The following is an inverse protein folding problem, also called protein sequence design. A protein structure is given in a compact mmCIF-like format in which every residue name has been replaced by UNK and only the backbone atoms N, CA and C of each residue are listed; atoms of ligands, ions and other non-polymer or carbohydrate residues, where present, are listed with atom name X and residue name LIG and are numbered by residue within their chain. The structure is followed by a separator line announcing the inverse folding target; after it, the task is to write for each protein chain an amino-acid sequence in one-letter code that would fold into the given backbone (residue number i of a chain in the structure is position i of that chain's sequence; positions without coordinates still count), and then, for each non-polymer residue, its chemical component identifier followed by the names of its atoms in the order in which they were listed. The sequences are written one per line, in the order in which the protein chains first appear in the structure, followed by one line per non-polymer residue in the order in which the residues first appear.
data_IF_202797891246
#
_entry.id   IF_202797891246
#
_cell.length_a   1.000
_cell.length_b   1.000
_cell.length_c   1.000
_cell.angle_alpha   90.00
_cell.angle_beta   90.00
_cell.angle_gamma   90.00
#
_symmetry.space_group_name_H-M   'P 1'
#
loop_
_entity.id
_entity.type
_entity.pdbx_description
1 polymer ?
#
# COMPACT_ATOMS: atom_id res chain seq x y z
N UNK A 1 66.79 -7.64 -20.39
CA UNK A 1 65.70 -7.33 -21.23
C UNK A 1 64.92 -7.53 -20.35
N UNK A 2 64.30 -6.55 -19.64
CA UNK A 2 63.07 -6.69 -18.81
C UNK A 2 62.32 -6.12 -19.54
N UNK A 3 60.66 -7.17 -19.77
CA UNK A 3 59.61 -7.26 -20.27
C UNK A 3 58.70 -6.89 -19.48
N UNK A 4 57.81 -5.20 -19.55
CA UNK A 4 57.24 -4.80 -18.55
C UNK A 4 56.18 -5.95 -19.24
N UNK A 5 54.93 -5.96 -18.51
CA UNK A 5 53.61 -6.86 -18.98
C UNK A 5 52.62 -5.78 -17.81
N UNK A 6 52.78 -4.78 -18.37
CA UNK A 6 51.40 -4.12 -18.26
C UNK A 6 50.25 -4.35 -18.84
N UNK A 7 49.08 -4.19 -18.36
CA UNK A 7 47.56 -4.16 -18.11
C UNK A 7 47.01 -4.17 -19.60
N UNK A 8 46.33 -5.34 -20.09
CA UNK A 8 45.08 -5.33 -20.20
C UNK A 8 43.94 -6.43 -19.83
N UNK A 9 43.96 -6.21 -18.71
CA UNK A 9 42.07 -6.18 -18.22
C UNK A 9 41.27 -5.82 -18.68
N UNK A 10 40.16 -6.30 -19.44
CA UNK A 10 39.40 -5.62 -20.27
C UNK A 10 38.30 -4.51 -19.52
N UNK A 11 38.29 -3.10 -19.79
CA UNK A 11 37.69 -2.73 -18.52
C UNK A 11 35.87 -2.79 -18.87
N UNK A 12 35.34 -3.70 -17.77
CA UNK A 12 34.04 -3.83 -18.37
C UNK A 12 33.31 -2.44 -18.30
N UNK A 13 33.66 -1.73 -19.27
CA UNK A 13 32.22 -0.45 -19.50
C UNK A 13 30.78 -0.49 -19.04
N UNK A 14 30.62 -0.58 -18.13
CA UNK A 14 29.29 -0.36 -17.54
C UNK A 14 28.66 0.71 -17.94
N UNK A 15 28.02 0.05 -19.41
CA UNK A 15 27.53 1.35 -20.52
C UNK A 15 25.56 1.10 -20.29
N UNK A 16 25.18 0.37 -18.72
CA UNK A 16 23.70 0.54 -18.23
C UNK A 16 24.39 1.72 -17.14
N UNK A 17 24.13 3.04 -18.08
CA UNK A 17 23.45 4.15 -17.19
C UNK A 17 22.12 3.60 -16.52
N UNK A 18 22.67 3.00 -15.49
CA UNK A 18 21.08 3.00 -14.60
C UNK A 18 20.52 4.11 -14.33
N UNK A 19 19.49 4.79 -15.33
CA UNK A 19 18.33 5.53 -15.04
C UNK A 19 18.38 5.74 -13.75
N UNK A 20 18.56 6.49 -12.94
CA UNK A 20 18.51 7.08 -11.32
C UNK A 20 17.27 6.45 -11.27
N UNK A 21 16.41 5.44 -11.41
CA UNK A 21 14.50 5.41 -10.66
C UNK A 21 14.38 6.34 -9.71
N UNK A 22 14.25 7.54 -9.43
CA UNK A 22 14.21 8.12 -7.96
C UNK A 22 12.21 7.56 -7.91
N UNK A 23 12.15 6.63 -7.15
CA UNK A 23 10.90 5.93 -6.92
C UNK A 23 11.16 6.67 -5.67
N UNK A 24 11.71 7.62 -4.56
CA UNK A 24 11.06 8.42 -3.20
C UNK A 24 10.49 9.57 -3.96
N UNK A 25 9.56 9.82 -3.45
CA UNK A 25 8.85 10.83 -3.92
C UNK A 25 9.76 12.15 -3.27
N UNK A 26 9.92 13.04 -4.28
CA UNK A 26 10.99 14.35 -4.08
C UNK A 26 10.67 15.30 -2.68
N UNK A 27 9.27 15.51 -1.94
CA UNK A 27 9.01 15.93 -0.72
C UNK A 27 8.51 15.20 -0.19
N UNK A 28 9.21 13.40 0.19
CA UNK A 28 8.59 12.67 1.06
C UNK A 28 9.83 13.03 2.23
N UNK A 29 9.20 13.35 3.37
CA UNK A 29 10.50 13.29 4.74
C UNK A 29 9.21 12.91 5.62
N UNK A 30 10.05 11.52 6.44
CA UNK A 30 9.65 10.85 7.80
C UNK A 30 8.95 11.74 8.74
N UNK A 31 9.57 12.89 8.88
CA UNK A 31 9.15 13.95 10.16
C UNK A 31 8.34 14.85 9.64
N UNK A 32 7.51 14.55 8.69
CA UNK A 32 6.52 15.78 7.81
C UNK A 32 5.05 15.58 8.69
N UNK A 33 4.70 16.85 9.66
CA UNK A 33 3.46 16.76 10.75
C UNK A 33 2.23 16.79 9.90
N UNK A 34 2.23 16.60 8.51
CA UNK A 34 1.00 16.62 7.70
C UNK A 34 0.85 15.21 7.36
N UNK A 35 -0.44 14.64 8.03
CA UNK A 35 -1.36 13.68 6.85
C UNK A 35 -1.41 13.34 5.56
N UNK A 36 -0.01 12.66 5.44
CA UNK A 36 0.30 12.42 3.39
C UNK A 36 0.22 10.48 3.66
N UNK A 37 0.20 10.32 2.63
CA UNK A 37 0.21 9.10 2.20
C UNK A 37 1.95 8.48 2.40
N UNK A 38 1.83 7.58 3.52
CA UNK A 38 3.14 6.97 3.90
C UNK A 38 3.96 5.99 2.79
N UNK A 39 5.27 6.41 2.46
CA UNK A 39 5.94 6.08 1.43
C UNK A 39 6.75 4.76 2.28
N UNK A 40 6.96 4.73 3.70
CA UNK A 40 7.17 3.86 4.37
C UNK A 40 6.14 2.68 4.32
N UNK A 41 5.13 3.62 4.79
CA UNK A 41 3.44 2.02 4.79
C UNK A 41 2.85 1.82 3.37
N UNK A 42 3.67 1.58 2.30
CA UNK A 42 2.81 1.51 0.93
C UNK A 42 3.52 0.38 0.05
N UNK A 43 3.16 -0.56 -0.24
CA UNK A 43 3.86 -1.83 -1.33
C UNK A 43 4.70 -1.12 -2.27
N UNK A 44 6.10 -1.76 -2.11
CA UNK A 44 7.10 -1.53 -2.80
C UNK A 44 6.98 -0.72 -4.71
N UNK A 45 5.67 -1.30 -5.04
CA UNK A 45 5.23 -0.89 -6.04
C UNK A 45 4.17 0.33 -6.38
N UNK A 46 3.88 0.78 -5.24
CA UNK A 46 3.23 2.43 -5.01
C UNK A 46 4.41 3.28 -5.67
N UNK A 47 3.85 4.08 -6.46
CA UNK A 47 4.49 5.75 -6.45
C UNK A 47 3.49 6.75 -5.92
N UNK A 48 4.36 7.31 -5.57
CA UNK A 48 3.52 8.34 -4.71
C UNK A 48 4.09 10.05 -5.20
N UNK A 49 3.02 10.51 -5.62
CA UNK A 49 3.25 11.67 -6.24
C UNK A 49 2.47 13.06 -5.57
N UNK A 50 3.30 14.36 -5.90
CA UNK A 50 2.56 15.83 -5.53
C UNK A 50 2.64 15.93 -3.86
N UNK A 51 3.54 16.02 -3.34
CA UNK A 51 3.12 16.10 -1.69
C UNK A 51 2.85 15.52 -1.24
N UNK A 52 2.75 14.12 -1.60
CA UNK A 52 2.30 12.78 -1.19
C UNK A 52 1.01 12.45 -0.51
N UNK A 53 0.14 13.37 -1.94
CA UNK A 53 -0.76 13.45 -1.82
C UNK A 53 -1.59 12.58 -3.13
N UNK A 54 -0.58 12.08 -3.89
CA UNK A 54 -1.43 11.46 -5.00
C UNK A 54 -0.60 10.27 -5.29
N UNK A 55 -1.69 9.01 -5.54
CA UNK A 55 -0.60 7.56 -5.60
C UNK A 55 -1.05 7.17 -6.82
N UNK A 56 -0.30 6.25 -7.70
CA UNK A 56 -0.61 5.54 -8.58
C UNK A 56 0.47 3.90 -8.60
N UNK A 57 -0.13 2.69 -9.08
CA UNK A 57 0.63 1.65 -9.14
C UNK A 57 1.57 1.58 -10.41
N UNK A 58 2.91 0.92 -10.35
CA UNK A 58 3.53 0.66 -11.17
C UNK A 58 2.45 -0.33 -12.10
N UNK A 59 2.84 -0.30 -13.76
CA UNK A 59 1.97 -1.20 -14.22
C UNK A 59 2.65 -1.58 -15.56
N UNK A 60 4.28 -1.43 -15.60
CA UNK A 60 4.81 -1.90 -16.58
C UNK A 60 5.46 -3.35 -16.41
N UNK A 61 6.14 -4.19 -17.45
CA UNK A 61 6.50 -5.12 -17.35
C UNK A 61 5.88 -6.37 -16.51
N UNK A 62 4.12 -6.75 -16.50
CA UNK A 62 3.52 -7.40 -15.36
C UNK A 62 3.37 -6.74 -14.17
N UNK A 63 3.85 -5.59 -13.77
CA UNK A 63 2.82 -5.79 -12.52
C UNK A 63 1.81 -4.68 -12.22
N UNK A 64 1.22 -4.41 -13.57
CA UNK A 64 -0.14 -3.98 -13.81
C UNK A 64 -1.21 -5.44 -13.34
N UNK A 65 -0.67 -6.90 -12.88
CA UNK A 65 -1.52 -7.96 -12.64
C UNK A 65 -1.61 -7.96 -11.44
N UNK A 66 -0.70 -7.03 -10.24
CA UNK A 66 -0.65 -6.94 -8.94
C UNK A 66 -1.77 -5.98 -8.33
N UNK A 67 -2.03 -5.76 -7.08
CA UNK A 67 -3.01 -4.80 -6.58
C UNK A 67 -1.46 -4.29 -5.66
N UNK A 68 -2.07 -2.74 -5.26
CA UNK A 68 -0.78 -2.14 -4.32
C UNK A 68 -1.32 -1.65 -3.59
N UNK A 69 -1.12 -1.60 -2.40
CA UNK A 69 -1.32 -0.49 -1.18
C UNK A 69 -0.72 0.46 -0.05
N UNK A 70 -1.44 1.16 0.35
CA UNK A 70 -1.04 2.20 0.77
C UNK A 70 -1.68 3.04 2.32
N UNK A 71 -0.74 3.34 3.42
CA UNK A 71 -2.14 4.00 4.08
C UNK A 71 -1.12 5.28 4.51
N UNK A 72 -1.89 6.07 5.29
CA UNK A 72 -1.48 7.69 5.35
C UNK A 72 -0.45 7.31 6.69
N UNK A 73 0.06 8.43 7.16
CA UNK A 73 1.57 8.99 7.98
C UNK A 73 0.99 8.45 9.21
N UNK A 74 -0.53 8.95 9.66
CA UNK A 74 -1.44 9.06 10.83
C UNK A 74 -2.11 8.55 10.66
N UNK A 75 -2.90 7.75 12.15
CA UNK A 75 -4.15 7.52 12.21
C UNK A 75 -4.94 8.02 13.81
N UNK A 76 -5.95 8.32 13.94
CA UNK A 76 -6.86 8.75 14.59
C UNK A 76 -7.38 7.58 15.68
N UNK A 77 -7.97 7.74 16.88
CA UNK A 77 -8.60 6.56 17.72
C UNK A 77 -9.39 7.54 18.56
N UNK A 78 -10.28 9.00 18.28
CA UNK A 78 -11.34 9.50 19.06
C UNK A 78 -11.63 10.55 17.80
N UNK A 79 -13.00 11.18 17.97
CA UNK A 79 -13.48 12.10 17.39
C UNK A 79 -14.48 11.88 16.32
N UNK A 80 -15.08 12.59 15.62
CA UNK A 80 -15.58 12.30 14.49
C UNK A 80 -14.82 13.08 13.16
N UNK A 81 -14.19 12.01 12.29
CA UNK A 81 -12.90 12.24 10.99
C UNK A 81 -12.95 12.13 9.76
N UNK A 82 -12.40 12.40 8.83
CA UNK A 82 -12.61 12.19 7.51
C UNK A 82 -11.76 12.49 6.47
N UNK A 83 -11.40 11.68 5.35
CA UNK A 83 -10.67 11.89 4.72
C UNK A 83 -11.19 11.93 3.40
N UNK A 84 -10.66 12.25 2.58
CA UNK A 84 -11.32 11.93 0.81
C UNK A 84 -10.46 11.30 0.04
N UNK A 85 -11.19 11.05 -1.32
CA UNK A 85 -10.30 10.16 -2.24
C UNK A 85 -10.90 10.40 -3.81
N UNK A 86 -10.40 11.36 -4.69
CA UNK A 86 -10.75 11.18 -6.23
C UNK A 86 -10.06 10.22 -6.55
N UNK A 87 -10.94 9.76 -7.27
CA UNK A 87 -10.27 8.62 -8.32
C UNK A 87 -10.04 9.40 -9.58
N UNK A 88 -8.79 9.53 -10.33
CA UNK A 88 -7.96 9.90 -11.20
C UNK A 88 -8.21 9.72 -12.67
N UNK A 89 -7.69 8.61 -13.14
CA UNK A 89 -7.96 7.80 -14.00
C UNK A 89 -7.45 6.65 -14.29
N UNK A 90 -7.87 5.64 -15.19
CA UNK A 90 -7.24 4.17 -15.52
C UNK A 90 -6.13 4.14 -15.99
N UNK A 91 -4.90 3.29 -15.58
CA UNK A 91 -3.61 3.15 -16.40
C UNK A 91 -3.71 1.90 -16.78
N UNK A 92 -4.03 2.21 -18.36
CA UNK A 92 -4.31 0.47 -18.98
C UNK A 92 -2.67 0.06 -19.37
N UNK A 93 -2.20 -1.04 -19.53
CA UNK A 93 -1.34 -1.89 -19.73
C UNK A 93 -1.54 -2.85 -20.75
N UNK A 94 -1.10 -2.98 -21.84
CA UNK A 94 -0.98 -4.10 -22.72
C UNK A 94 -0.49 -5.63 -22.61
N UNK A 95 0.26 -5.55 -21.12
CA UNK A 95 0.41 -6.92 -20.44
C UNK A 95 -0.20 -7.36 -19.66
N UNK A 96 -1.53 -6.73 -19.33
CA UNK A 96 -2.33 -7.58 -18.08
C UNK A 96 -2.99 -9.08 -19.22
N UNK A 97 -3.40 -10.12 -18.59
CA UNK A 97 -4.30 -10.89 -18.85
C UNK A 97 -5.64 -11.14 -19.34
N UNK A 98 -5.92 -11.31 -20.28
CA UNK A 98 -7.47 -11.86 -20.86
C UNK A 98 -8.13 -11.76 -19.49
N UNK A 99 -8.15 -12.91 -18.44
CA UNK A 99 -8.89 -13.09 -17.13
C UNK A 99 -8.64 -12.40 -15.54
N UNK A 100 -7.85 -11.47 -16.29
CA UNK A 100 -7.67 -10.30 -14.94
C UNK A 100 -8.57 -9.54 -15.11
N UNK A 101 -8.90 -9.37 -13.46
CA UNK A 101 -9.44 -7.61 -13.08
C UNK A 101 -8.52 -6.83 -13.71
N UNK A 102 -9.19 -5.54 -14.68
CA UNK A 102 -8.14 -4.76 -14.96
C UNK A 102 -7.95 -3.21 -13.86
N UNK A 103 -9.06 -3.73 -13.25
CA UNK A 103 -9.18 -2.23 -12.78
C UNK A 103 -9.86 -2.11 -10.87
N UNK A 104 -9.10 -2.06 -10.04
CA UNK A 104 -9.86 -1.80 -9.06
C UNK A 104 -9.39 -1.29 -7.43
N UNK A 105 -10.39 -0.52 -7.01
CA UNK A 105 -9.94 0.42 -5.50
C UNK A 105 -10.51 0.25 -4.65
N UNK A 106 -10.26 0.33 -3.36
CA UNK A 106 -10.74 -0.01 -2.15
C UNK A 106 -9.70 0.59 -1.28
N UNK A 107 -11.13 1.58 -0.50
CA UNK A 107 -10.23 2.55 0.09
C UNK A 107 -11.52 3.34 1.79
N UNK A 108 -10.84 2.82 2.70
CA UNK A 108 -11.44 3.11 4.32
C UNK A 108 -9.79 2.81 5.50
N UNK A 109 -10.41 2.31 6.29
CA UNK A 109 -9.35 2.55 7.55
C UNK A 109 -9.18 1.26 8.02
N UNK A 110 -7.84 1.08 8.26
CA UNK A 110 -7.24 -0.03 8.54
C UNK A 110 -6.05 0.21 9.73
N UNK A 111 -6.28 -0.64 10.94
CA UNK A 111 -4.99 -1.02 11.83
C UNK A 111 -3.49 -0.37 11.09
N UNK A 112 -2.58 -0.15 11.99
CA UNK A 112 -1.26 0.07 11.74
C UNK A 112 -0.53 -1.08 11.24
N UNK A 113 -0.86 -2.06 11.83
CA UNK A 113 -0.88 -3.59 11.43
C UNK A 113 -1.13 -4.43 9.82
N UNK A 114 -0.26 -5.19 8.97
CA UNK A 114 -0.82 -5.79 7.61
C UNK A 114 -2.18 -6.73 8.31
N UNK A 115 -3.29 -6.74 9.15
CA UNK A 115 -4.16 -7.02 9.66
C UNK A 115 -5.79 -7.38 8.56
N UNK A 116 -5.85 -8.59 7.61
CA UNK A 116 -6.90 -8.28 6.94
C UNK A 116 -8.56 -8.68 7.72
N UNK A 117 -8.72 -8.70 8.84
CA UNK A 117 -9.18 -8.77 9.93
C UNK A 117 -9.60 -7.15 10.18
N UNK A 118 -8.74 -6.48 10.17
CA UNK A 118 -8.84 -4.99 10.73
C UNK A 118 -8.41 -4.21 9.97
N UNK A 119 -9.15 -4.48 8.51
CA UNK A 119 -9.14 -3.43 7.35
C UNK A 119 -10.30 -3.33 6.94
N UNK A 120 -11.06 -2.36 7.02
CA UNK A 120 -12.04 -1.94 6.17
C UNK A 120 -12.28 -1.33 5.37
N UNK A 121 -13.35 -1.51 4.33
CA UNK A 121 -12.52 -0.81 3.31
C UNK A 121 -14.18 -0.61 2.05
N UNK A 122 -14.29 0.23 1.75
CA UNK A 122 -15.06 0.21 0.28
C UNK A 122 -14.99 0.17 -1.16
N UNK A 123 -15.34 -0.96 -1.49
CA UNK A 123 -14.55 -1.03 -2.68
C UNK A 123 -15.49 -0.78 -4.36
N UNK A 124 -15.03 -0.09 -5.33
CA UNK A 124 -15.42 0.21 -6.37
C UNK A 124 -16.80 -0.08 -7.22
N UNK A 125 -16.97 -1.67 -6.68
CA UNK A 125 -18.33 -2.49 -7.40
C UNK A 125 -19.22 -1.87 -6.62
N UNK A 126 -18.96 -0.94 -5.51
CA UNK A 126 -20.53 -0.78 -4.92
C UNK A 126 -20.90 -1.99 -3.14
N UNK A 127 -19.37 -2.55 -2.98
CA UNK A 127 -19.31 -3.24 -2.05
C UNK A 127 -18.67 -2.92 -0.69
N UNK A 128 -18.72 -3.19 0.58
CA UNK A 128 -17.73 -2.88 1.58
C UNK A 128 -16.94 -4.96 1.77
N UNK A 129 -15.65 -4.31 2.40
CA UNK A 129 -14.66 -5.72 2.52
C UNK A 129 -14.00 -5.65 3.57
N UNK A 130 -14.48 -6.89 4.35
CA UNK A 130 -12.95 -6.98 5.40
C UNK A 130 -12.84 -8.66 5.70
N UNK A 131 -11.54 -9.01 6.30
CA UNK A 131 -11.20 -10.35 6.28
C UNK A 131 -11.58 -11.30 4.52
N UNK A 132 -11.67 -10.85 3.78
CA UNK A 132 -11.65 -11.57 2.43
C UNK A 132 -13.15 -12.15 2.66
N UNK A 133 -14.09 -11.25 2.98
CA UNK A 133 -15.89 -10.89 3.15
C UNK A 133 -16.57 -9.72 2.15
N UNK A 134 -17.20 -9.99 1.29
CA UNK A 134 -17.89 -8.77 0.86
C UNK A 134 -19.31 -8.72 1.32
N UNK A 135 -20.07 -7.68 1.42
CA UNK A 135 -20.55 -7.28 1.11
C UNK A 135 -21.72 -5.97 0.37
N UNK A 136 -22.69 -6.24 0.07
CA UNK A 136 -23.36 -5.05 -1.04
C UNK A 136 -23.74 -3.97 -0.10
N UNK A 137 -23.64 -2.40 -0.28
CA UNK A 137 -23.34 -1.51 1.13
C UNK A 137 -23.92 0.07 -0.37
N UNK A 138 -22.70 0.50 -1.21
CA UNK A 138 -23.55 1.99 -1.79
C UNK A 138 -23.38 1.32 -3.28
N UNK A 139 -22.84 2.40 -3.98
CA UNK A 139 -23.18 2.33 -5.23
C UNK A 139 -22.03 2.35 -5.59
N UNK A 140 -21.98 1.60 -7.14
CA UNK A 140 -20.36 1.82 -7.88
C UNK A 140 -19.80 2.95 -7.88
N UNK A 141 -18.24 3.14 -7.95
CA UNK A 141 -17.88 4.64 -8.07
C UNK A 141 -16.83 4.11 -9.34
N UNK A 142 -16.37 5.08 -9.79
CA UNK A 142 -15.21 5.53 -10.89
C UNK A 142 -14.45 6.73 -10.93
N UNK A 143 -13.43 6.75 -12.28
CA UNK A 143 -12.65 7.84 -12.33
C UNK A 143 -14.13 9.39 -12.35
N UNK A 144 -13.58 9.75 -11.95
CA UNK A 144 -14.48 10.95 -11.91
C UNK A 144 -14.52 11.19 -10.01
N UNK A 145 -15.59 10.86 -9.71
CA UNK A 145 -15.74 10.42 -8.63
C UNK A 145 -15.10 10.89 -7.17
N UNK A 146 -15.53 11.31 -6.39
CA UNK A 146 -15.30 11.73 -4.88
C UNK A 146 -15.94 10.64 -3.68
N UNK A 147 -15.01 10.00 -3.15
CA UNK A 147 -15.22 9.15 -2.28
C UNK A 147 -14.79 9.79 -0.52
N UNK A 148 -15.51 10.20 0.24
CA UNK A 148 -15.54 10.31 1.58
C UNK A 148 -15.53 9.29 2.35
N UNK A 149 -14.76 8.85 3.51
CA UNK A 149 -14.63 7.61 4.33
C UNK A 149 -14.75 8.30 5.27
N UNK A 150 -15.66 8.30 6.21
CA UNK A 150 -16.02 8.72 7.53
C UNK A 150 -15.62 7.73 8.99
N UNK A 151 -14.86 7.99 9.83
CA UNK A 151 -14.77 7.62 11.24
C UNK A 151 -15.37 8.38 11.98
N UNK A 152 -16.62 7.57 12.96
CA UNK A 152 -16.91 8.00 14.02
C UNK A 152 -17.30 7.17 15.19
N UNK A 153 -16.29 7.95 16.38
CA UNK A 153 -15.22 7.21 17.66
C UNK A 153 -16.76 7.98 18.97
N UNK A 154 -17.36 8.62 18.70
CA UNK A 154 -18.20 9.40 19.28
C UNK A 154 -19.69 9.05 19.58
N UNK A 155 -20.33 8.85 18.50
CA UNK A 155 -21.79 8.55 18.37
C UNK A 155 -22.12 7.45 19.51
N UNK A 156 -21.26 6.97 19.57
CA UNK A 156 -21.90 5.26 19.98
C UNK A 156 -20.75 4.36 20.87
N UNK A 157 -20.75 5.09 22.14
CA UNK A 157 -20.00 4.77 23.39
C UNK A 157 -19.50 3.16 23.53
N UNK A 158 -18.29 2.81 23.18
CA UNK A 158 -17.41 1.43 22.82
C UNK A 158 -17.62 1.29 21.41
N UNK A 159 -18.18 1.76 20.71
CA UNK A 159 -17.83 1.29 19.43
C UNK A 159 -17.65 2.34 18.24
N UNK A 160 -16.98 2.09 16.95
CA UNK A 160 -16.54 2.92 15.94
C UNK A 160 -17.51 2.68 14.75
N UNK A 161 -18.00 3.80 14.18
CA UNK A 161 -19.12 3.59 13.30
C UNK A 161 -18.48 4.23 11.98
N UNK A 162 -18.16 3.07 10.78
CA UNK A 162 -17.57 3.90 9.99
C UNK A 162 -18.75 3.58 8.53
N UNK A 163 -18.54 5.23 7.59
CA UNK A 163 -19.46 4.73 6.82
C UNK A 163 -18.80 5.82 5.83
N UNK A 164 -19.45 5.83 4.24
CA UNK A 164 -18.86 6.45 3.41
C UNK A 164 -20.02 7.16 2.31
N UNK A 165 -19.43 7.99 1.63
CA UNK A 165 -20.32 8.69 1.09
C UNK A 165 -19.26 9.17 -0.76
N UNK A 166 -20.82 8.64 -1.25
CA UNK A 166 -19.81 9.57 -2.83
C UNK A 166 -20.68 10.14 -3.85
N UNK A 167 -19.50 11.09 -3.52
CA UNK A 167 -19.78 12.79 -4.25
C UNK A 167 -20.66 13.76 -3.07
N UNK A 168 -21.89 14.25 -3.09
CA UNK A 168 -22.74 14.17 -2.28
C UNK A 168 -23.33 13.68 -1.57
N UNK A 169 -23.51 12.53 -2.09
CA UNK A 169 -24.28 11.70 -1.82
C UNK A 169 -23.96 10.49 -0.24
N UNK A 170 -24.47 10.71 0.22
CA UNK A 170 -24.26 10.02 1.58
C UNK A 170 -24.83 8.69 2.19
N UNK A 171 -23.75 7.81 2.21
CA UNK A 171 -24.74 6.47 2.56
C UNK A 171 -24.58 5.76 3.93
N UNK A 172 -25.60 4.89 4.12
CA UNK A 172 -25.99 4.27 5.73
C UNK A 172 -24.70 3.43 6.53
N UNK A 173 -24.64 3.39 7.83
CA UNK A 173 -23.88 2.65 8.43
C UNK A 173 -23.01 1.51 7.54
N UNK A 174 -21.86 1.76 7.66
CA UNK A 174 -20.95 0.42 6.77
C UNK A 174 -20.63 -0.75 7.93
N UNK A 175 -20.01 -0.80 8.87
CA UNK A 175 -19.22 -0.89 9.69
C UNK A 175 -20.09 -0.88 11.36
N UNK A 176 -20.08 -0.95 12.41
CA UNK A 176 -19.94 -1.01 13.56
C UNK A 176 -19.09 -2.02 14.10
N UNK A 177 -17.82 -1.71 14.68
CA UNK A 177 -16.71 -2.03 15.28
C UNK A 177 -16.59 -2.15 16.70
N UNK A 178 -16.44 -3.04 17.56
CA UNK A 178 -16.22 -3.12 19.23
C UNK A 178 -15.05 -2.38 18.64
N UNK A 179 -14.48 -1.22 20.14
CA UNK A 179 -13.37 -1.17 20.37
C UNK A 179 -12.82 -1.66 21.02
N UNK A 180 -12.86 -2.87 21.67
CA UNK A 180 -12.47 -3.79 21.95
C UNK A 180 -11.50 -4.68 21.20
N UNK A 181 -11.92 -5.08 20.03
CA UNK A 181 -11.64 -5.85 19.10
C UNK A 181 -10.56 -5.77 18.67
N UNK A 182 -9.99 -4.50 18.53
CA UNK A 182 -8.77 -4.07 17.79
C UNK A 182 -8.00 -3.22 18.92
N UNK A 183 -8.84 -3.46 20.48
CA UNK A 183 -8.04 -2.58 21.64
C UNK A 183 -7.37 -1.21 21.56
N UNK A 184 -8.47 -0.62 21.09
CA UNK A 184 -8.75 1.34 21.21
C UNK A 184 -7.37 1.40 20.02
N UNK A 185 -6.72 0.29 19.20
CA UNK A 185 -5.73 0.94 18.25
C UNK A 185 -5.71 2.20 17.24
N UNK A 186 -5.70 3.06 16.98
CA UNK A 186 -5.52 4.35 15.69
C UNK A 186 -5.90 3.70 14.58
N UNK A 187 -6.94 4.05 13.86
CA UNK A 187 -7.18 3.83 12.57
C UNK A 187 -6.77 4.66 11.61
N UNK A 188 -6.11 4.24 10.48
CA UNK A 188 -5.26 4.92 9.51
C UNK A 188 -6.06 4.62 8.24
N UNK A 189 -6.22 6.19 7.91
CA UNK A 189 -6.65 6.15 6.29
C UNK A 189 -5.96 5.02 5.51
N UNK A 190 -6.20 4.03 4.72
CA UNK A 190 -5.42 3.29 3.83
C UNK A 190 -6.57 3.00 2.19
N UNK A 191 -5.52 3.39 1.33
CA UNK A 191 -6.26 2.86 0.04
C UNK A 191 -5.28 1.73 -0.65
N UNK A 192 -6.14 0.70 -1.08
CA UNK A 192 -5.62 -0.25 -2.04
C UNK A 192 -6.49 -0.58 -3.28
N UNK A 193 -5.15 -0.25 -4.67
CA UNK A 193 -5.99 0.11 -5.88
C UNK A 193 -4.72 -1.42 -7.25
N UNK A 194 -5.71 -1.49 -7.86
CA UNK A 194 -5.24 -1.81 -9.45
C UNK A 194 -5.13 -1.39 -10.26
N UNK A 195 -4.26 -0.65 -11.16
CA UNK A 195 -3.96 -0.19 -12.44
C UNK A 195 -4.84 1.60 -12.37
N UNK A 196 -5.33 2.09 -11.17
CA UNK A 196 -5.83 3.23 -10.52
C UNK A 196 -4.91 4.43 -10.67
N UNK A 197 -4.77 5.49 -10.52
CA UNK A 197 -4.24 6.60 -9.87
C UNK A 197 -5.53 7.37 -9.12
N UNK A 198 -5.10 8.15 -8.30
CA UNK A 198 -5.61 8.59 -7.23
C UNK A 198 -5.21 10.11 -6.59
N UNK A 199 -6.25 10.97 -6.33
CA UNK A 199 -5.74 12.02 -5.00
C UNK A 199 -6.52 12.06 -3.77
N UNK A 200 -5.56 11.82 -2.71
CA UNK A 200 -6.34 12.02 -1.47
C UNK A 200 -6.17 13.24 -0.68
N UNK A 201 -7.46 13.62 -0.22
CA UNK A 201 -7.16 14.83 0.25
C UNK A 201 -7.79 14.70 2.46
N UNK A 202 -6.32 15.18 3.18
CA UNK A 202 -6.88 14.62 3.80
C UNK A 202 -6.96 16.22 5.07
N UNK A 203 -7.19 17.19 4.26
CA UNK A 203 -7.77 18.13 4.68
C UNK A 203 -6.74 19.45 3.90
N UNK A 204 -6.29 19.12 2.88
CA UNK A 204 -4.24 20.19 2.66
C UNK A 204 -5.34 20.79 1.43
N UNK A 205 -6.70 19.82 0.67
CA UNK A 205 -6.86 20.42 -0.72
C UNK A 205 -8.13 20.97 -0.22
N UNK A 206 -8.74 21.86 -1.30
CA UNK A 206 -9.96 22.12 -1.56
C UNK A 206 -11.10 21.13 -2.07
N UNK A 207 -11.73 21.07 -1.48
CA UNK A 207 -13.01 19.77 -2.69
C UNK A 207 -14.36 20.48 -2.15
N UNK A 208 -15.01 19.89 -3.58
CA UNK A 208 -16.50 20.38 -4.33
C UNK A 208 -17.06 20.07 -3.15
N UNK A 209 -17.26 18.75 -1.86
CA UNK A 209 -17.94 18.17 -1.46
C UNK A 209 -17.66 18.23 0.03
N UNK A 210 -18.62 19.23 0.56
CA UNK A 210 -18.20 19.25 2.36
C UNK A 210 -18.47 18.35 3.28
N UNK A 211 -17.50 17.86 4.01
CA UNK A 211 -17.83 16.48 5.24
C UNK A 211 -19.69 16.84 5.74
N UNK A 212 -20.21 15.98 6.58
CA UNK A 212 -21.47 16.02 7.42
C UNK A 212 -21.05 17.07 8.49
N UNK A 213 -21.66 17.94 8.74
CA UNK A 213 -21.68 18.58 10.05
C UNK A 213 -21.19 18.02 11.07
N UNK A 214 -19.77 18.19 11.82
CA UNK A 214 -19.50 17.82 13.20
C UNK A 214 -18.17 17.24 12.73
N UNK A 215 -18.14 16.84 11.24
CA UNK A 215 -16.98 16.34 11.35
C UNK A 215 -15.68 16.66 10.46
N UNK A 216 -14.30 16.83 11.08
CA UNK A 216 -13.79 17.53 10.03
C UNK A 216 -12.18 16.51 9.52
N UNK A 217 -11.64 17.09 8.59
CA UNK A 217 -10.68 16.24 8.48
C UNK A 217 -9.56 15.75 8.87
N UNK A 218 -9.05 14.46 8.93
CA UNK A 218 -7.75 14.61 9.71
C UNK A 218 -6.49 14.86 9.95
N UNK A 219 -6.45 15.49 8.89
CA UNK A 219 -5.11 16.48 9.15
C UNK A 219 -5.59 18.34 10.29
N UNK A 220 -6.78 18.02 9.94
CA UNK A 220 -7.23 19.69 11.07
C UNK A 220 -7.40 19.37 11.99
N UNK A 221 -7.14 17.62 12.45
CA UNK A 221 -6.69 17.75 14.24
C UNK A 221 -5.30 17.86 14.56
N UNK A 222 -4.71 18.35 16.02
CA UNK A 222 -3.68 18.46 16.35
C UNK A 222 -2.60 17.78 16.16
N UNK A 223 -1.57 17.60 16.20
CA UNK A 223 -0.54 16.98 16.19
C UNK A 223 -0.58 15.93 17.28
N UNK A 224 -0.76 16.58 18.45
CA UNK A 224 -0.65 15.55 19.64
C UNK A 224 -2.11 14.19 20.15
N UNK A 225 -3.05 14.55 19.28
CA UNK A 225 -4.49 13.82 18.62
C UNK A 225 -4.20 13.11 17.66
N UNK A 226 -2.90 12.69 17.04
CA UNK A 226 -3.22 12.09 15.98
C UNK A 226 -1.60 11.18 16.44
N UNK A 227 -1.82 10.15 16.12
CA UNK A 227 -0.77 8.96 15.89
C UNK A 227 -0.03 8.25 15.03
N UNK A 228 0.94 8.65 15.07
CA UNK A 228 1.95 8.21 14.21
C UNK A 228 2.01 6.86 13.51
N UNK A 229 2.13 6.83 12.67
CA UNK A 229 2.59 5.13 11.94
C UNK A 229 3.64 4.61 12.28
N UNK A 230 4.33 3.45 11.75
CA UNK A 230 5.61 2.68 11.88
C UNK A 230 6.34 3.99 11.03
N UNK A 231 7.67 3.72 11.83
CA UNK A 231 8.56 4.85 11.11
C UNK A 231 9.67 3.23 10.80
N UNK A 232 9.87 3.73 9.33
CA UNK A 232 11.17 2.82 8.83
C UNK A 232 12.42 3.41 9.17
N UNK A 233 13.92 2.22 8.88
CA UNK A 233 15.10 3.09 9.05
C UNK A 233 15.59 3.81 8.89
N UNK A 234 16.30 5.07 9.56
CA UNK A 234 16.74 6.23 9.55
C UNK A 234 18.00 6.11 7.93
N UNK A 235 18.35 5.18 8.06
CA UNK A 235 19.74 5.02 6.97
C UNK A 235 19.21 3.69 6.22
N UNK A 236 20.53 3.57 5.67
CA UNK A 236 20.34 2.22 5.08
C UNK A 236 21.09 0.86 5.54
N UNK A 237 21.89 1.61 6.58
CA UNK A 237 22.78 0.53 7.50
C UNK A 237 21.98 0.09 8.12
N UNK A 238 20.82 0.75 8.81
CA UNK A 238 19.68 0.20 9.75
C UNK A 238 19.16 -0.84 9.35
N UNK A 239 18.49 -1.34 7.79
CA UNK A 239 17.97 -1.61 7.10
C UNK A 239 18.42 -3.33 7.05
N UNK A 240 17.50 -4.35 7.40
CA UNK A 240 17.35 -5.65 7.46
C UNK A 240 17.54 -6.70 6.28
N UNK A 241 18.25 -7.13 5.54
CA UNK A 241 17.69 -8.02 4.68
C UNK A 241 18.56 -9.47 5.17
N UNK A 242 17.07 -10.46 4.96
CA UNK A 242 17.77 -11.29 5.15
C UNK A 242 17.02 -12.50 4.17
N UNK A 243 18.89 -13.54 3.59
CA UNK A 243 18.45 -14.07 2.37
C UNK A 243 18.12 -15.55 3.14
N UNK A 244 17.42 -16.32 2.94
CA UNK A 244 16.55 -17.84 3.47
C UNK A 244 17.35 -19.00 2.17
N UNK A 245 18.16 -19.57 2.97
CA UNK A 245 18.71 -20.48 1.81
C UNK A 245 18.83 -21.82 2.90
N UNK A 246 17.98 -23.06 2.11
CA UNK A 246 17.80 -24.10 2.11
C UNK A 246 16.99 -24.96 1.37
N UNK A 247 16.89 -26.47 1.78
CA UNK A 247 16.34 -27.54 0.30
C UNK A 247 15.14 -27.26 0.88
N UNK A 248 14.43 -27.46 -0.32
CA UNK A 248 12.41 -27.30 -0.52
C UNK A 248 12.42 -28.57 0.71
N UNK A 249 11.53 -27.96 1.90
CA UNK A 249 10.52 -28.96 2.93
C UNK A 249 11.47 -28.51 4.16
N UNK A 250 12.29 -27.93 3.80
CA UNK A 250 13.32 -27.10 5.09
C UNK A 250 12.69 -26.55 6.14
N UNK A 251 11.53 -25.93 6.09
CA UNK A 251 10.66 -24.81 6.92
C UNK A 251 11.27 -23.46 6.73
N UNK A 252 11.39 -23.11 5.64
CA UNK A 252 12.04 -21.69 5.41
C UNK A 252 10.82 -20.92 5.32
N UNK A 253 9.88 -20.85 4.58
CA UNK A 253 8.18 -20.37 4.61
C UNK A 253 7.89 -20.09 6.39
N UNK A 254 7.85 -21.24 7.14
CA UNK A 254 7.44 -21.09 8.01
C UNK A 254 8.13 -20.22 8.83
N UNK A 255 9.51 -20.26 9.13
CA UNK A 255 10.06 -19.53 9.77
C UNK A 255 10.23 -18.15 9.43
N UNK A 256 9.85 -17.56 7.86
CA UNK A 256 9.63 -16.40 7.68
C UNK A 256 8.58 -15.86 8.33
N UNK A 257 7.06 -16.79 7.52
CA UNK A 257 6.05 -16.10 8.58
C UNK A 257 6.45 -16.19 10.49
N UNK A 258 7.24 -16.74 10.96
CA UNK A 258 6.81 -16.78 12.41
C UNK A 258 7.86 -14.89 12.73
N UNK A 259 8.91 -15.33 12.18
CA UNK A 259 10.10 -13.94 12.07
C UNK A 259 8.80 -12.62 12.13
N UNK A 260 8.39 -12.94 10.85
CA UNK A 260 7.56 -11.60 10.44
C UNK A 260 6.50 -11.37 11.42
N UNK A 261 6.02 -12.39 11.89
CA UNK A 261 4.99 -12.26 12.90
C UNK A 261 5.37 -11.58 14.75
N UNK A 262 6.62 -11.87 15.06
CA UNK A 262 7.46 -11.55 15.95
C UNK A 262 7.84 -10.07 15.79
N UNK A 263 8.47 -9.50 14.31
CA UNK A 263 8.81 -8.28 14.85
C UNK A 263 8.19 -7.44 13.51
N UNK A 264 7.00 -7.36 13.76
CA UNK A 264 5.27 -6.46 13.52
C UNK A 264 5.89 -5.15 13.20
N UNK A 265 7.11 -4.53 13.88
CA UNK A 265 7.39 -3.14 13.54
C UNK A 265 8.66 -2.99 12.26
N UNK A 266 9.24 -4.23 12.11
CA UNK A 266 10.38 -3.96 11.08
C UNK A 266 9.30 -3.81 9.73
N UNK A 267 8.39 -4.48 9.73
CA UNK A 267 7.53 -4.58 8.19
C UNK A 267 8.24 -5.50 7.06
N UNK A 268 8.84 -6.17 7.34
CA UNK A 268 9.31 -6.95 6.52
C UNK A 268 8.73 -7.17 5.24
N UNK A 269 9.55 -7.11 4.40
CA UNK A 269 8.59 -7.49 2.65
C UNK A 269 9.61 -8.68 2.53
N UNK A 270 8.74 -9.25 2.03
CA UNK A 270 8.72 -10.43 1.48
C UNK A 270 8.68 -10.80 -0.45
N UNK A 271 10.47 -10.63 -0.80
CA UNK A 271 10.05 -10.98 -1.81
C UNK A 271 11.03 -12.09 -2.47
N UNK A 272 9.65 -12.93 -2.96
CA UNK A 272 10.07 -14.32 -3.44
C UNK A 272 8.72 -14.65 -4.83
N UNK A 273 9.07 -15.34 -5.17
CA UNK A 273 8.25 -15.37 -6.48
C UNK A 273 6.95 -16.08 -6.16
N UNK A 274 7.04 -16.94 -5.15
CA UNK A 274 5.42 -17.75 -4.63
C UNK A 274 4.37 -16.49 -4.37
N UNK A 275 4.95 -15.87 -3.25
CA UNK A 275 4.56 -14.26 -2.95
C UNK A 275 3.75 -13.66 -4.03
N UNK A 276 4.34 -13.39 -4.70
CA UNK A 276 4.08 -12.43 -5.92
C UNK A 276 3.06 -13.57 -6.62
N UNK A 277 3.42 -14.61 -6.86
CA UNK A 277 1.76 -15.38 -7.55
C UNK A 277 0.76 -15.55 -6.96
N UNK A 278 1.16 -15.53 -5.65
CA UNK A 278 -0.26 -15.38 -4.32
C UNK A 278 -1.05 -14.05 -4.78
N UNK A 279 -0.59 -13.01 -4.67
CA UNK A 279 -0.95 -11.45 -5.03
C UNK A 279 -1.67 -11.18 -6.17
N UNK A 280 -1.04 -12.18 -7.11
CA UNK A 280 -1.72 -12.10 -8.82
C UNK A 280 -2.96 -13.29 -8.47
N UNK A 281 -3.29 -14.55 -8.12
CA UNK A 281 -4.04 -15.27 -7.81
C UNK A 281 -5.51 -14.63 -7.02
N UNK A 282 -4.93 -13.15 -6.47
CA UNK A 282 -6.72 -12.62 -6.29
C UNK A 282 -7.76 -12.37 -7.51
N UNK A 283 -6.85 -12.30 -8.47
CA UNK A 283 -7.83 -12.04 -9.62
C UNK A 283 -8.39 -13.30 -10.67
N UNK A 284 -7.98 -14.56 -9.77
CA UNK A 284 -8.61 -16.23 -10.09
C UNK A 284 -8.18 -16.48 -11.12
N UNK A 285 -6.54 -16.09 -11.37
CA UNK A 285 -5.82 -16.70 -12.38
C UNK A 285 -5.38 -17.94 -12.23
N UNK A 286 -5.36 -18.97 -12.71
CA UNK A 286 -5.19 -20.30 -12.98
C UNK A 286 -3.38 -19.96 -13.01
N UNK A 287 -2.51 -21.35 -12.41
CA UNK A 287 -1.54 -20.97 -12.08
C UNK A 287 -0.57 -21.69 -13.44
N UNK A 288 -0.72 -21.10 -14.72
CA UNK A 288 -0.31 -21.37 -15.63
C UNK A 288 1.45 -21.05 -15.47
N UNK A 289 1.80 -21.71 -16.45
CA UNK A 289 3.60 -21.18 -16.52
C UNK A 289 3.56 -19.38 -16.96
N UNK A 290 2.81 -18.97 -17.74
CA UNK A 290 2.64 -17.50 -18.25
C UNK A 290 2.81 -16.66 -16.70
N UNK A 291 2.11 -17.13 -16.07
CA UNK A 291 1.56 -16.06 -14.66
C UNK A 291 2.99 -16.97 -13.75
N UNK A 292 3.75 -17.65 -13.68
CA UNK A 292 5.29 -17.90 -12.82
C UNK A 292 6.22 -17.05 -13.80
N UNK A 293 6.22 -17.26 -15.17
CA UNK A 293 7.37 -16.14 -15.98
C UNK A 293 7.48 -14.43 -15.61
N UNK A 294 5.47 -14.32 -15.36
CA UNK A 294 5.47 -12.89 -15.04
C UNK A 294 6.02 -12.46 -13.57
N UNK A 295 5.53 -13.54 -12.78
CA UNK A 295 6.22 -13.23 -11.09
C UNK A 295 7.64 -13.23 -11.19
N UNK A 296 8.04 -14.46 -11.84
CA UNK A 296 9.83 -13.96 -11.73
C UNK A 296 10.09 -12.04 -12.88
N UNK A 297 9.35 -11.70 -13.48
CA UNK A 297 9.64 -10.96 -14.38
C UNK A 297 9.61 -9.68 -13.47
N UNK A 298 8.66 -9.64 -12.71
CA UNK A 298 7.89 -9.08 -11.11
C UNK A 298 8.95 -8.43 -10.12
N UNK A 299 8.86 -10.04 -9.87
CA UNK A 299 10.21 -9.91 -8.97
C UNK A 299 11.91 -9.33 -9.23
N UNK A 300 11.91 -9.15 -10.38
CA UNK A 300 13.10 -8.87 -10.56
C UNK A 300 13.09 -7.14 -10.35
N UNK A 301 12.19 -6.85 -10.87
CA UNK A 301 11.97 -5.06 -11.05
C UNK A 301 11.74 -4.93 -9.48
N UNK A 302 11.17 -5.41 -8.52
CA UNK A 302 10.81 -5.71 -7.14
C UNK A 302 12.73 -5.36 -6.53
N UNK A 303 13.56 -6.67 -7.25
CA UNK A 303 14.69 -6.22 -6.62
C UNK A 303 15.54 -4.63 -6.80
N UNK A 304 15.27 -4.63 -8.18
CA UNK A 304 15.97 -3.07 -8.61
C UNK A 304 15.44 -1.82 -7.71
N UNK A 305 14.26 -1.81 -7.30
CA UNK A 305 13.11 -0.93 -6.54
C UNK A 305 13.87 -1.11 -4.85
N UNK A 306 13.47 -2.35 -4.35
CA UNK A 306 14.51 -2.35 -3.12
C UNK A 306 15.58 -2.13 -2.83
N UNK A 307 16.35 -2.16 -4.21
CA UNK A 307 18.15 -1.98 -3.72
C UNK A 307 18.53 -0.17 -3.08
N UNK A 308 17.10 0.27 -3.74
CA UNK A 308 16.74 1.74 -3.87
C UNK A 308 16.21 2.64 -2.32
N UNK A 309 15.42 1.62 -1.66
CA UNK A 309 14.53 1.96 -0.40
C UNK A 309 15.42 1.50 0.71
N UNK A 310 14.67 2.49 1.74
CA UNK A 310 15.29 2.10 3.29
C UNK A 310 14.36 1.41 4.11
N UNK A 311 14.15 0.19 3.50
CA UNK A 311 13.44 -1.04 4.06
C UNK A 311 14.38 -2.50 4.35
N UNK A 312 13.22 -3.08 5.29
CA UNK A 312 13.08 -4.51 5.75
C UNK A 312 13.13 -5.51 4.71
N UNK A 313 14.08 -6.04 4.10
CA UNK A 313 14.09 -7.75 2.91
C UNK A 313 14.06 -8.40 3.63
N UNK A 314 13.24 -9.86 2.84
CA UNK A 314 13.41 -11.15 3.05
C UNK A 314 13.19 -11.64 1.67
N UNK A 315 14.40 -12.21 1.19
CA UNK A 315 14.51 -12.88 -0.11
C UNK A 315 14.26 -14.67 0.08
N UNK A 316 13.32 -15.02 -0.22
CA UNK A 316 13.29 -15.79 -0.16
C UNK A 316 12.63 -16.67 -1.59
N UNK A 317 13.93 -17.16 -2.33
CA UNK A 317 13.93 -17.64 -3.67
C UNK A 317 14.15 -19.41 -3.67
N UNK A 318 13.05 -20.31 -4.01
CA UNK A 318 13.50 -21.51 -4.48
C UNK A 318 14.42 -21.89 -5.80
#
# INVERSE_FOLDING_TARGET
MSVNIDDQRPSFDNKYEKKKLNYEADDWHPLRNDVILDVYNCDLTMIVKHGCLRGEPMIENGLCSLWSGIRATYGINHGRVAFQIKILRYLHSSDLLYNEIPFGIRVGWSTNESDELLSFGYEGTGKIWTGNQFEWYGEQYSVGDIITCYADFESERGNVLLSFAKNDLNFELAYRINSEDFHSRPLFPHIFIKNISYQVNFGQLNTKYSLRPGFCFINDYEEDDRIRGTLGPSSKEECEVIMMVGLPGAGKSFWVERHCAINTDKKYILLSTNNIIQQMKIDNCDGSHEMIDRAIQCLRIMFDIAACRKRNFIIDQV
#
